data_IF_529117744314
#
_entry.id   IF_529117744314
#
_cell.length_a   1.000
_cell.length_b   1.000
_cell.length_c   1.000
_cell.angle_alpha   90.00
_cell.angle_beta   90.00
_cell.angle_gamma   90.00
#
_symmetry.space_group_name_H-M   'P 1'
#
loop_
_entity.id
_entity.type
_entity.pdbx_description
1 polymer ?
#
# COMPACT_ATOMS: atom_id res chain seq x y z
N UNK A 1 30.08 5.18 23.53
CA UNK A 1 30.34 3.50 23.08
C UNK A 1 28.93 2.79 23.05
N UNK A 2 28.06 2.64 23.41
CA UNK A 2 27.02 1.78 23.62
C UNK A 2 26.44 2.25 22.21
N UNK A 3 26.15 3.26 21.88
CA UNK A 3 24.77 3.52 20.82
C UNK A 3 25.71 3.66 19.36
N UNK A 4 26.83 3.76 19.46
CA UNK A 4 27.35 3.56 18.15
C UNK A 4 27.83 1.93 18.06
N UNK A 5 27.77 1.18 18.76
CA UNK A 5 27.63 -0.11 18.63
C UNK A 5 26.61 -0.84 18.35
N UNK A 6 25.31 0.05 18.65
CA UNK A 6 23.95 -0.52 18.53
C UNK A 6 23.87 -0.09 16.80
N UNK A 7 23.99 1.26 16.13
CA UNK A 7 23.78 1.18 15.37
C UNK A 7 24.49 0.34 14.16
N UNK A 8 26.04 0.12 14.63
CA UNK A 8 26.81 -0.60 13.59
C UNK A 8 25.95 -2.21 13.82
N UNK A 9 25.19 -2.51 15.02
CA UNK A 9 24.16 -3.73 14.49
C UNK A 9 23.15 -3.78 13.43
N UNK A 10 22.35 -2.30 13.54
CA UNK A 10 21.67 -2.35 12.66
C UNK A 10 22.09 -1.79 11.22
N UNK A 11 23.09 -1.30 10.70
CA UNK A 11 23.64 -1.52 9.62
C UNK A 11 23.72 -2.33 9.08
N UNK A 12 24.44 -3.46 10.01
CA UNK A 12 24.72 -5.07 9.46
C UNK A 12 23.34 -5.43 8.93
N UNK A 13 22.54 -5.18 10.42
CA UNK A 13 21.02 -6.22 9.58
C UNK A 13 20.18 -5.82 8.53
N UNK A 14 20.41 -4.32 8.32
CA UNK A 14 20.44 -3.82 6.97
C UNK A 14 20.81 -4.70 5.86
N UNK A 15 22.27 -4.57 5.87
CA UNK A 15 23.00 -4.60 4.42
C UNK A 15 22.80 -6.30 4.44
N UNK A 16 22.30 -7.23 5.60
CA UNK A 16 22.64 -8.58 5.43
C UNK A 16 20.80 -8.99 4.62
N UNK A 17 20.02 -8.40 5.31
CA UNK A 17 18.46 -7.87 4.54
C UNK A 17 18.65 -7.44 2.87
N UNK A 18 19.49 -6.87 2.73
CA UNK A 18 19.56 -6.64 1.25
C UNK A 18 20.51 -8.19 0.38
N UNK A 19 21.30 -8.45 1.41
CA UNK A 19 21.78 -9.20 0.60
C UNK A 19 20.91 -11.17 0.50
N UNK A 20 20.00 -11.00 1.59
CA UNK A 20 19.35 -11.92 1.33
C UNK A 20 17.58 -11.80 0.96
N UNK A 21 17.01 -10.51 0.22
CA UNK A 21 16.11 -10.58 -0.58
C UNK A 21 16.98 -10.78 -2.29
N UNK A 22 18.29 -10.43 -2.28
CA UNK A 22 18.97 -10.61 -3.44
C UNK A 22 19.67 -12.10 -3.36
N UNK A 23 19.50 -12.81 -2.45
CA UNK A 23 18.99 -14.31 -2.78
C UNK A 23 18.88 -14.39 -3.96
N UNK A 24 19.09 -14.30 -5.29
CA UNK A 24 18.88 -14.76 -6.42
C UNK A 24 18.45 -16.51 -6.71
N UNK A 25 17.19 -16.92 -7.24
CA UNK A 25 17.01 -18.27 -7.66
C UNK A 25 17.69 -18.44 -8.48
N UNK A 26 18.99 -19.72 -7.80
CA UNK A 26 20.02 -19.94 -8.81
C UNK A 26 19.40 -20.83 -10.22
N UNK A 27 18.13 -21.75 -10.31
CA UNK A 27 17.67 -21.99 -11.21
C UNK A 27 16.30 -22.09 -11.20
N UNK A 28 15.73 -21.99 -12.61
CA UNK A 28 13.83 -22.69 -12.68
C UNK A 28 13.63 -23.74 -13.08
N UNK A 29 13.16 -24.84 -12.77
CA UNK A 29 12.70 -25.76 -13.29
C UNK A 29 11.69 -25.57 -14.36
N UNK A 30 11.43 -25.84 -15.87
CA UNK A 30 10.19 -25.39 -16.35
C UNK A 30 9.04 -26.78 -16.48
N UNK A 31 8.01 -26.45 -17.41
CA UNK A 31 7.51 -27.72 -16.98
C UNK A 31 7.51 -29.04 -17.21
N UNK A 32 8.59 -29.21 -19.01
CA UNK A 32 8.78 -30.18 -19.34
C UNK A 32 9.73 -30.86 -18.86
N UNK A 33 10.71 -30.43 -17.58
CA UNK A 33 11.65 -30.96 -16.50
C UNK A 33 13.27 -29.91 -16.72
N UNK A 34 13.09 -29.06 -17.45
CA UNK A 34 14.31 -28.75 -18.05
C UNK A 34 14.80 -27.45 -16.86
N UNK A 35 15.97 -27.66 -16.24
CA UNK A 35 16.51 -26.68 -15.33
C UNK A 35 17.25 -25.63 -16.25
N UNK A 36 16.69 -24.52 -15.69
CA UNK A 36 17.87 -23.12 -16.28
C UNK A 36 17.90 -22.05 -15.35
N UNK A 37 18.85 -21.49 -15.54
CA UNK A 37 19.92 -20.78 -14.70
C UNK A 37 20.18 -19.28 -15.58
N UNK A 38 19.28 -19.14 -16.57
CA UNK A 38 19.53 -17.91 -17.52
C UNK A 38 18.64 -17.50 -16.73
N UNK A 39 18.95 -15.61 -16.74
CA UNK A 39 17.86 -14.49 -16.41
C UNK A 39 16.73 -14.74 -17.27
N UNK A 40 17.07 -14.69 -18.37
CA UNK A 40 16.26 -14.34 -19.76
C UNK A 40 14.93 -15.55 -19.84
N UNK A 41 15.44 -16.57 -19.56
CA UNK A 41 14.85 -18.21 -19.45
C UNK A 41 13.95 -18.09 -18.35
N UNK A 42 14.49 -17.70 -17.02
CA UNK A 42 13.90 -17.82 -15.99
C UNK A 42 12.49 -16.56 -15.86
N UNK A 43 12.89 -15.49 -16.62
CA UNK A 43 12.03 -14.25 -16.61
C UNK A 43 10.39 -14.97 -17.27
N UNK A 44 10.93 -15.46 -18.58
CA UNK A 44 9.93 -16.77 -19.69
C UNK A 44 8.95 -17.44 -18.81
N UNK A 45 9.81 -18.48 -17.97
CA UNK A 45 9.38 -19.31 -17.32
C UNK A 45 8.25 -18.52 -16.37
N UNK A 46 8.39 -17.37 -15.47
CA UNK A 46 8.08 -16.96 -14.19
C UNK A 46 6.54 -16.27 -15.32
N UNK A 47 6.80 -15.67 -16.31
CA UNK A 47 5.62 -14.87 -17.01
C UNK A 47 4.69 -15.82 -17.52
N UNK A 48 5.38 -17.30 -18.20
CA UNK A 48 4.16 -18.18 -18.59
C UNK A 48 3.44 -18.68 -17.33
N UNK A 49 4.23 -19.13 -16.31
CA UNK A 49 3.33 -19.59 -15.10
C UNK A 49 2.07 -18.65 -14.80
N UNK A 50 2.54 -17.50 -14.46
CA UNK A 50 1.38 -16.45 -14.28
C UNK A 50 0.49 -16.01 -15.13
N UNK A 51 0.85 -16.36 -16.15
CA UNK A 51 -0.33 -16.04 -17.50
C UNK A 51 -1.10 -17.28 -17.68
N UNK A 52 -0.77 -18.31 -17.38
CA UNK A 52 -1.55 -19.23 -16.90
C UNK A 52 -2.23 -19.40 -16.42
N UNK A 53 -2.18 -18.74 -14.95
CA UNK A 53 -2.76 -18.68 -13.60
C UNK A 53 -3.63 -17.62 -13.85
N UNK A 54 -3.89 -16.45 -14.20
CA UNK A 54 -4.30 -15.61 -14.25
C UNK A 54 -4.87 -15.92 -15.44
N UNK A 55 -4.65 -16.52 -16.84
CA UNK A 55 -5.82 -16.78 -18.19
C UNK A 55 -6.43 -17.80 -17.55
N UNK A 56 -6.43 -18.57 -16.70
CA UNK A 56 -7.34 -19.54 -15.99
C UNK A 56 -8.53 -18.61 -14.86
N UNK A 57 -8.97 -17.63 -15.67
CA UNK A 57 -9.85 -17.05 -14.62
C UNK A 57 -10.77 -18.49 -14.78
N UNK A 58 -10.86 -19.12 -13.50
CA UNK A 58 -12.17 -19.26 -12.88
C UNK A 58 -13.27 -18.17 -13.23
N UNK A 59 -14.74 -18.44 -13.35
CA UNK A 59 -15.57 -17.56 -13.88
C UNK A 59 -16.16 -17.26 -12.29
N UNK A 60 -14.64 -16.73 -12.07
CA UNK A 60 -15.42 -15.85 -10.88
C UNK A 60 -16.60 -14.78 -11.50
N UNK A 61 -17.73 -14.86 -11.08
CA UNK A 61 -18.91 -14.29 -11.49
C UNK A 61 -18.35 -12.76 -11.09
N UNK A 62 -17.97 -12.05 -13.03
CA UNK A 62 -17.24 -10.78 -12.82
C UNK A 62 -18.32 -10.31 -11.99
N UNK A 63 -17.65 -9.42 -10.83
CA UNK A 63 -18.14 -8.56 -9.84
C UNK A 63 -18.36 -7.59 -10.65
N UNK A 64 -19.20 -7.55 -11.40
CA UNK A 64 -19.83 -6.35 -12.23
C UNK A 64 -20.04 -4.93 -11.19
N UNK A 65 -18.76 -4.07 -10.58
CA UNK A 65 -18.74 -3.05 -9.91
C UNK A 65 -19.35 -2.47 -11.02
N UNK A 66 -20.58 -1.92 -10.23
CA UNK A 66 -21.26 -1.16 -11.84
C UNK A 66 -20.34 0.25 -11.33
N UNK A 67 -19.71 0.73 -12.25
CA UNK A 67 -18.74 1.49 -11.99
C UNK A 67 -19.54 3.08 -11.56
N UNK A 68 -20.84 3.24 -11.24
CA UNK A 68 -21.86 3.66 -11.04
C UNK A 68 -21.96 3.79 -9.12
N UNK A 69 -21.65 2.94 -8.76
CA UNK A 69 -21.69 2.79 -7.68
C UNK A 69 -20.60 3.44 -6.61
N UNK A 70 -19.63 4.44 -7.25
CA UNK A 70 -19.23 5.04 -5.90
C UNK A 70 -20.56 5.53 -4.85
N UNK A 71 -21.10 4.50 -4.29
CA UNK A 71 -21.80 4.43 -3.01
C UNK A 71 -21.19 5.84 -2.22
N UNK A 72 -20.85 7.33 -2.19
CA UNK A 72 -20.76 8.22 -1.73
C UNK A 72 -21.29 7.65 -0.51
N UNK A 73 -21.18 7.69 0.94
CA UNK A 73 -22.02 7.22 1.58
C UNK A 73 -23.56 7.77 1.54
N UNK A 74 -24.71 7.27 1.89
CA UNK A 74 -25.86 7.68 1.83
C UNK A 74 -26.26 8.53 3.11
N UNK A 75 -24.94 9.35 3.55
CA UNK A 75 -25.45 10.35 4.14
C UNK A 75 -26.42 11.52 3.87
N UNK A 76 -27.48 11.83 4.28
CA UNK A 76 -28.32 12.67 3.22
C UNK A 76 -27.77 14.28 3.50
N UNK A 77 -28.30 14.73 2.76
CA UNK A 77 -27.40 16.71 2.66
C UNK A 77 -28.38 17.06 4.04
N UNK A 78 -29.46 16.49 4.42
CA UNK A 78 -30.36 17.02 5.89
C UNK A 78 -29.23 16.94 6.74
N UNK A 79 -29.09 15.49 7.42
CA UNK A 79 -27.89 14.77 8.07
C UNK A 79 -26.69 15.66 8.33
N UNK A 80 -26.22 16.15 7.33
CA UNK A 80 -24.89 16.44 7.47
C UNK A 80 -25.26 18.57 7.72
N UNK A 81 -26.12 18.75 7.32
CA UNK A 81 -26.60 20.32 7.98
C UNK A 81 -26.91 20.42 9.30
N UNK A 82 -27.52 19.16 9.49
CA UNK A 82 -27.94 18.87 11.03
C UNK A 82 -26.93 18.57 11.69
N UNK A 83 -26.30 17.99 11.53
CA UNK A 83 -24.97 17.81 11.87
C UNK A 83 -24.17 19.34 12.69
N UNK A 84 -23.97 20.37 11.21
CA UNK A 84 -23.39 21.33 11.69
C UNK A 84 -23.91 22.30 12.11
N UNK A 85 -25.53 22.59 12.40
CA UNK A 85 -26.32 23.10 12.84
C UNK A 85 -26.16 22.66 14.28
N UNK A 86 -26.30 21.78 14.54
CA UNK A 86 -26.27 20.97 15.83
C UNK A 86 -24.63 21.17 16.65
N UNK A 87 -23.69 21.70 15.95
CA UNK A 87 -22.02 22.30 16.63
C UNK A 87 -22.68 23.05 17.49
N UNK A 88 -23.10 23.79 18.92
CA UNK A 88 -23.36 25.08 19.81
C UNK A 88 -22.35 25.88 18.99
N UNK A 89 -22.79 27.01 18.43
CA UNK A 89 -21.54 28.04 17.92
C UNK A 89 -21.35 28.48 19.11
N UNK A 90 -19.58 28.30 20.12
CA UNK A 90 -18.79 28.57 20.76
C UNK A 90 -18.69 30.04 20.44
N UNK A 91 -20.00 30.82 21.11
CA UNK A 91 -19.55 32.26 21.08
C UNK A 91 -18.63 32.86 21.73
N UNK A 92 -17.31 32.60 21.40
CA UNK A 92 -16.35 33.58 22.29
C UNK A 92 -16.88 34.73 22.42
N UNK A 93 -16.74 35.30 24.17
CA UNK A 93 -16.88 36.74 24.02
C UNK A 93 -15.80 37.45 23.83
N UNK A 94 -16.45 38.61 22.87
CA UNK A 94 -15.60 39.52 22.14
C UNK A 94 -14.79 40.07 23.89
N UNK A 95 -13.66 39.70 23.65
CA UNK A 95 -12.83 40.42 24.49
C UNK A 95 -12.11 41.57 24.19
N UNK A 96 -12.66 42.66 24.20
CA UNK A 96 -12.36 44.20 23.92
C UNK A 96 -10.56 44.54 24.86
N UNK A 97 -10.13 45.12 24.56
CA UNK A 97 -8.92 45.99 25.00
C UNK A 97 -7.54 45.21 24.36
N UNK A 98 -6.97 46.50 24.09
CA UNK A 98 -5.58 47.69 24.41
C UNK A 98 -4.44 46.34 24.40
N UNK A 99 -3.45 46.28 23.72
CA UNK A 99 -2.15 47.54 23.37
C UNK A 99 -1.36 47.00 22.71
N UNK A 100 -0.75 48.07 21.47
CA UNK A 100 0.43 48.44 21.20
C UNK A 100 1.61 47.60 20.68
N UNK A 101 2.67 47.89 19.35
CA UNK A 101 3.57 48.17 19.26
C UNK A 101 4.05 47.79 17.65
N UNK A 102 4.35 48.72 16.83
CA UNK A 102 5.46 48.52 16.02
C UNK A 102 4.89 50.32 15.07
#
# INVERSE_FOLDING_TARGET
MAEAAEAGKYIRKAQRGFANYKTKMIALRYPDGTLTASRRAMEKIIHQYYSDLFANHVLLPSYKLKEDECVAPLVLPSEIRHAISSVEKEQHPVQTGLDQNT
#
